data_IF_947081930527
#
_entry.id   IF_947081930527
#
_cell.length_a   1.000
_cell.length_b   1.000
_cell.length_c   1.000
_cell.angle_alpha   90.00
_cell.angle_beta   90.00
_cell.angle_gamma   90.00
#
_symmetry.space_group_name_H-M   'P 1'
#
loop_
_entity.id
_entity.type
_entity.pdbx_description
1 polymer ?
#
# COMPACT_ATOMS: atom_id res chain seq x y z
N UNK A 1 -7.32 0.82 11.54
CA UNK A 1 -7.35 -0.36 10.33
C UNK A 1 -7.63 0.57 8.89
N UNK A 2 -6.51 0.42 8.07
CA UNK A 2 -6.44 0.64 7.00
C UNK A 2 -6.44 -0.38 5.75
N UNK A 3 -7.45 -0.79 4.86
CA UNK A 3 -7.15 -1.59 3.58
C UNK A 3 -6.31 -0.65 2.63
N UNK A 4 -5.39 -1.50 2.28
CA UNK A 4 -4.51 -0.89 1.17
C UNK A 4 -5.12 -1.85 0.06
N UNK A 5 -5.09 -1.28 -1.22
CA UNK A 5 -5.47 -2.06 -2.65
C UNK A 5 -3.79 -1.78 -3.29
N UNK A 6 -4.02 -2.92 -4.63
CA UNK A 6 -2.97 -2.48 -5.20
C UNK A 6 -2.07 -1.38 -5.70
N UNK A 7 -3.20 -0.21 -5.98
CA UNK A 7 -2.66 1.16 -6.39
C UNK A 7 -2.02 2.13 -5.35
N UNK A 8 -2.56 1.29 -3.96
CA UNK A 8 -1.88 2.39 -3.10
C UNK A 8 -0.64 1.69 -2.66
N UNK A 9 -0.44 0.34 -2.83
CA UNK A 9 0.95 0.06 -2.79
C UNK A 9 2.22 0.22 -4.14
N UNK A 10 1.43 0.67 -5.39
CA UNK A 10 2.11 0.55 -6.21
C UNK A 10 2.65 2.33 -6.34
N UNK A 11 1.60 3.10 -5.84
CA UNK A 11 1.93 4.55 -5.74
C UNK A 11 3.15 4.81 -4.74
N UNK A 12 3.17 3.92 -3.54
CA UNK A 12 4.29 3.57 -2.39
C UNK A 12 5.70 3.12 -2.50
N UNK A 13 5.72 2.13 -3.49
CA UNK A 13 6.57 1.29 -4.10
C UNK A 13 7.03 1.96 -5.48
N UNK A 14 6.49 2.88 -5.83
CA UNK A 14 7.24 3.32 -7.01
C UNK A 14 7.31 5.17 -7.18
N UNK A 15 7.45 5.79 -5.85
CA UNK A 15 7.60 6.83 -5.18
C UNK A 15 6.51 7.59 -5.80
N UNK A 16 5.49 7.55 -6.35
CA UNK A 16 4.65 8.38 -7.51
C UNK A 16 4.14 9.83 -6.49
N UNK A 17 3.14 10.17 -7.31
CA UNK A 17 3.09 11.61 -7.04
C UNK A 17 2.66 11.70 -5.45
N UNK A 18 1.87 10.67 -4.74
CA UNK A 18 0.97 10.35 -3.60
C UNK A 18 1.74 9.92 -2.54
N UNK A 19 2.84 8.90 -3.49
CA UNK A 19 3.84 8.40 -2.28
C UNK A 19 3.81 8.75 -0.71
N UNK A 20 4.05 10.05 -0.33
CA UNK A 20 4.45 10.57 0.85
C UNK A 20 2.94 10.78 1.65
N UNK A 21 1.11 10.99 0.71
CA UNK A 21 0.44 10.50 1.51
C UNK A 21 -0.27 9.03 1.56
N UNK A 22 0.23 8.19 1.07
CA UNK A 22 0.50 6.83 1.48
C UNK A 22 1.17 6.06 2.45
N UNK A 23 2.46 6.83 2.62
CA UNK A 23 3.40 6.57 3.68
C UNK A 23 2.40 6.73 4.74
N UNK A 24 1.76 7.90 4.92
CA UNK A 24 1.38 8.14 6.58
C UNK A 24 0.22 6.87 6.88
N UNK A 25 -0.45 6.50 5.81
CA UNK A 25 -1.18 4.71 6.22
C UNK A 25 -0.44 3.61 6.56
N UNK A 26 0.56 3.50 5.66
CA UNK A 26 1.49 2.13 5.55
C UNK A 26 2.50 2.22 6.88
N UNK A 27 2.90 3.57 7.21
CA UNK A 27 4.13 3.74 8.01
C UNK A 27 3.69 2.45 9.63
N UNK A 28 1.94 3.04 9.93
CA UNK A 28 1.54 2.45 10.91
C UNK A 28 0.92 0.77 10.38
N UNK A 29 2.28 0.08 10.69
CA UNK A 29 1.67 -1.48 10.19
C UNK A 29 0.54 -2.57 11.02
N UNK A 30 0.67 -1.92 12.24
CA UNK A 30 -0.44 -2.32 12.97
C UNK A 30 -1.58 -2.58 12.73
N UNK A 31 -1.90 -1.07 11.78
CA UNK A 31 -2.71 -0.78 10.95
C UNK A 31 -3.26 -1.03 9.72
N UNK A 32 -2.19 -2.40 8.88
CA UNK A 32 -2.44 -2.49 7.37
C UNK A 32 -3.11 -3.56 7.29
N UNK A 33 -4.41 -3.53 7.04
CA UNK A 33 -4.76 -4.98 5.94
C UNK A 33 -4.37 -4.98 4.74
N UNK A 34 -3.72 -6.18 4.04
CA UNK A 34 -3.43 -6.56 2.83
C UNK A 34 -4.13 -7.65 2.78
N UNK A 35 -4.96 -8.02 1.67
CA UNK A 35 -5.74 -9.36 1.31
C UNK A 35 -4.47 -9.82 0.34
N UNK A 36 -4.42 -11.35 0.86
CA UNK A 36 -3.14 -12.05 0.07
C UNK A 36 -3.15 -11.97 -1.48
N UNK A 37 -4.35 -12.09 -2.29
CA UNK A 37 -4.40 -11.24 -3.69
C UNK A 37 -3.99 -9.75 -4.03
N UNK A 38 -3.43 -8.90 -3.57
CA UNK A 38 -3.31 -7.57 -3.36
C UNK A 38 -1.27 -8.14 -3.55
N UNK A 39 -1.12 -8.85 -2.92
CA UNK A 39 0.18 -9.57 -3.17
C UNK A 39 0.85 -9.85 -4.20
N UNK A 40 -0.38 -10.81 -4.85
CA UNK A 40 0.28 -11.06 -6.40
C UNK A 40 -0.27 -10.50 -7.43
N UNK A 41 -0.91 -9.36 -7.44
CA UNK A 41 -1.26 -8.37 -8.12
C UNK A 41 0.36 -7.21 -8.19
N UNK A 42 0.60 -6.96 -7.14
CA UNK A 42 1.67 -5.56 -6.78
C UNK A 42 3.13 -6.36 -7.22
N UNK A 43 3.20 -7.62 -6.90
CA UNK A 43 4.53 -8.13 -7.04
C UNK A 43 4.76 -9.02 -8.27
N UNK A 44 3.81 -9.59 -8.96
CA UNK A 44 3.83 -10.17 -10.06
C UNK A 44 3.45 -10.11 -11.65
#
# INVERSE_FOLDING_TARGET
MNLVDSSGWLEFFTDGPLAGKYFNYIEKLDMVVVPALIIYEVYK
#
